data_IF_800997043960
#
_entry.id   IF_800997043960
#
_cell.length_a   1.000
_cell.length_b   1.000
_cell.length_c   1.000
_cell.angle_alpha   90.00
_cell.angle_beta   90.00
_cell.angle_gamma   90.00
#
_symmetry.space_group_name_H-M   'P 1'
#
loop_
_entity.id
_entity.type
_entity.pdbx_description
1 polymer ?
#
# COMPACT_ATOMS: atom_id res chain seq x y z
N UNK A 1 -1.74 1.68 32.94
CA UNK A 1 -1.85 2.73 31.18
C UNK A 1 -1.66 1.89 30.38
N UNK A 2 -2.90 1.88 29.35
CA UNK A 2 -2.84 1.41 27.96
C UNK A 2 -1.79 1.99 26.87
N UNK A 3 -0.08 1.59 26.80
CA UNK A 3 0.71 2.22 26.11
C UNK A 3 0.23 3.00 24.32
N UNK A 4 -0.06 4.10 24.43
CA UNK A 4 -0.54 4.15 22.70
C UNK A 4 1.19 4.37 21.98
N UNK A 5 1.14 3.52 21.27
CA UNK A 5 2.82 4.29 20.62
C UNK A 5 3.09 2.38 19.55
N UNK A 6 4.57 2.65 18.69
CA UNK A 6 4.36 1.80 17.70
C UNK A 6 5.87 1.35 18.77
N UNK A 7 6.24 0.28 17.95
CA UNK A 7 7.82 -0.44 18.33
C UNK A 7 8.01 -1.42 17.27
N UNK A 8 9.25 -1.91 16.77
CA UNK A 8 9.81 -3.13 16.28
C UNK A 8 10.43 -4.10 17.43
N UNK A 9 9.28 -5.27 17.53
CA UNK A 9 9.63 -6.26 18.26
C UNK A 9 10.82 -6.76 18.10
N UNK A 10 11.10 -7.60 19.03
CA UNK A 10 12.84 -7.87 19.10
C UNK A 10 13.20 -9.27 17.81
N UNK A 11 12.44 -9.62 17.21
CA UNK A 11 12.34 -10.79 16.31
C UNK A 11 12.45 -9.86 15.10
N UNK A 12 11.63 -8.91 15.05
CA UNK A 12 11.68 -8.20 13.55
C UNK A 12 12.91 -7.24 13.50
N UNK A 13 13.65 -6.70 14.98
CA UNK A 13 15.23 -5.75 14.88
C UNK A 13 16.23 -7.18 14.68
N UNK A 14 15.88 -8.28 14.88
CA UNK A 14 16.79 -9.33 14.28
C UNK A 14 16.64 -10.00 12.90
N UNK A 15 15.36 -10.00 12.44
CA UNK A 15 15.34 -10.00 11.02
C UNK A 15 15.99 -8.76 10.20
N UNK A 16 15.64 -7.52 10.52
CA UNK A 16 16.55 -6.43 10.16
C UNK A 16 17.82 -6.41 9.72
N UNK A 17 18.50 -7.08 10.97
CA UNK A 17 19.92 -7.03 10.98
C UNK A 17 20.34 -8.02 10.35
N UNK A 18 19.82 -9.20 10.13
CA UNK A 18 20.28 -10.58 9.18
C UNK A 18 19.95 -9.88 7.64
N UNK A 19 18.54 -9.29 7.42
CA UNK A 19 18.53 -9.25 5.84
C UNK A 19 19.59 -7.66 5.66
N UNK A 20 19.81 -7.39 6.43
CA UNK A 20 21.20 -6.33 6.06
C UNK A 20 22.47 -7.24 5.65
N UNK A 21 22.94 -7.99 6.91
CA UNK A 21 24.18 -8.89 6.46
C UNK A 21 24.42 -9.55 5.16
N UNK A 22 22.74 -10.22 5.03
CA UNK A 22 23.00 -11.25 3.64
C UNK A 22 22.55 -10.04 2.30
N UNK A 23 22.54 -8.73 3.04
CA UNK A 23 22.23 -7.85 1.81
C UNK A 23 20.81 -8.28 0.67
N UNK A 24 19.80 -8.92 1.18
CA UNK A 24 18.59 -9.65 0.45
C UNK A 24 17.61 -8.58 1.29
N UNK A 25 16.45 -8.75 0.17
CA UNK A 25 15.05 -7.43 0.10
C UNK A 25 14.75 -7.97 1.47
N UNK A 26 14.15 -6.99 2.23
CA UNK A 26 12.73 -7.26 3.02
C UNK A 26 11.43 -7.76 2.71
N UNK A 27 11.28 -8.53 2.73
CA UNK A 27 9.78 -8.92 1.61
C UNK A 27 8.31 -9.14 3.15
N UNK A 28 7.54 -7.91 2.44
CA UNK A 28 6.58 -7.51 3.07
C UNK A 28 5.49 -8.64 3.16
N UNK A 29 4.83 -9.52 4.08
CA UNK A 29 4.03 -11.07 3.53
C UNK A 29 2.73 -10.95 4.22
N UNK A 30 2.12 -10.05 5.30
CA UNK A 30 1.07 -8.93 5.40
C UNK A 30 0.68 -8.17 6.60
N UNK A 31 -0.61 -7.67 6.72
CA UNK A 31 -0.74 -6.29 7.46
C UNK A 31 -1.98 -6.65 8.27
N UNK A 32 -2.30 -7.04 9.40
CA UNK A 32 -3.28 -7.26 10.10
C UNK A 32 -3.99 -6.49 11.11
N UNK A 33 -4.73 -5.88 11.03
CA UNK A 33 -5.77 -5.42 12.74
C UNK A 33 -5.92 -6.55 13.73
N UNK A 34 -5.97 -5.65 15.08
CA UNK A 34 -6.50 -6.75 15.45
C UNK A 34 -7.54 -5.85 17.43
N UNK A 35 -8.27 -5.95 17.59
CA UNK A 35 -8.68 -5.83 18.75
C UNK A 35 -8.14 -5.90 20.80
N UNK A 36 -7.02 -6.48 20.55
CA UNK A 36 -5.91 -6.78 21.04
C UNK A 36 -5.75 -6.25 22.53
N UNK A 37 -5.35 -6.04 23.79
CA UNK A 37 -4.80 -5.04 24.44
C UNK A 37 -3.70 -5.97 24.80
N UNK A 38 -2.50 -5.21 24.32
CA UNK A 38 -0.97 -5.86 24.78
C UNK A 38 -1.67 -5.88 26.48
N UNK A 39 -0.99 -7.11 27.00
CA UNK A 39 -1.01 -7.35 29.09
C UNK A 39 0.19 -5.94 29.36
N UNK A 40 -0.53 -5.19 30.64
CA UNK A 40 0.78 -4.78 31.30
C UNK A 40 1.55 -5.08 31.65
N UNK A 41 1.76 -6.56 31.92
CA UNK A 41 3.12 -7.23 32.34
C UNK A 41 3.80 -7.67 31.30
N UNK A 42 3.14 -7.57 30.07
CA UNK A 42 4.10 -7.93 28.61
C UNK A 42 4.95 -6.41 27.53
N UNK A 43 6.09 -6.74 27.82
CA UNK A 43 6.54 -5.62 27.31
C UNK A 43 6.18 -6.18 25.45
N UNK A 44 5.69 -4.72 24.72
CA UNK A 44 5.54 -4.87 23.36
C UNK A 44 6.43 -5.24 22.32
N UNK A 45 7.29 -5.10 23.02
CA UNK A 45 8.68 -5.74 22.24
C UNK A 45 8.93 -7.02 21.92
N UNK A 46 8.61 -7.77 22.81
CA UNK A 46 8.38 -9.17 23.30
C UNK A 46 7.24 -9.77 22.12
N UNK A 47 6.40 -9.22 21.65
CA UNK A 47 5.06 -9.81 21.45
C UNK A 47 5.81 -10.33 19.76
N UNK A 48 5.39 -11.30 19.55
CA UNK A 48 5.46 -12.39 18.52
C UNK A 48 4.23 -12.39 17.42
N UNK A 49 2.84 -12.13 17.84
CA UNK A 49 2.12 -11.58 16.95
C UNK A 49 1.39 -10.96 17.23
N UNK A 50 0.20 -10.39 17.05
CA UNK A 50 -0.96 -9.16 17.93
C UNK A 50 -1.66 -10.57 18.87
N UNK A 51 -2.23 -9.23 20.02
CA UNK A 51 -3.10 -9.75 20.58
C UNK A 51 -3.81 -10.59 20.48
N UNK A 52 -4.70 -10.13 19.58
CA UNK A 52 -6.28 -10.57 19.30
C UNK A 52 -6.33 -10.06 17.82
N UNK A 53 -5.95 -10.77 16.63
CA UNK A 53 -6.13 -10.36 15.42
C UNK A 53 -7.58 -10.42 14.58
N UNK A 54 -8.05 -9.83 13.91
CA UNK A 54 -9.43 -9.60 13.27
C UNK A 54 -9.31 -9.84 11.66
N UNK A 55 -8.61 -8.76 11.37
CA UNK A 55 -8.80 -8.77 9.93
C UNK A 55 -7.51 -8.39 9.27
N UNK A 56 -7.34 -8.81 7.79
CA UNK A 56 -6.32 -8.03 6.97
C UNK A 56 -6.21 -6.95 6.88
N UNK A 57 -4.89 -5.92 6.69
CA UNK A 57 -5.24 -4.61 5.98
C UNK A 57 -4.29 -4.87 4.58
N UNK A 58 -3.96 -3.92 3.87
CA UNK A 58 -3.10 -3.29 2.79
C UNK A 58 -2.50 -2.31 3.37
N UNK A 59 -1.10 -2.44 2.89
CA UNK A 59 -0.45 -0.74 2.74
C UNK A 59 -0.25 0.11 1.30
N UNK A 60 0.30 1.39 1.39
CA UNK A 60 0.67 1.71 0.32
C UNK A 60 1.94 1.13 -0.35
N UNK A 61 2.74 1.29 -1.67
CA UNK A 61 4.22 0.87 -1.82
C UNK A 61 4.88 1.47 -0.23
N UNK A 62 6.10 1.07 -0.31
CA UNK A 62 6.77 1.48 0.58
C UNK A 62 7.87 2.47 -0.04
N UNK A 63 7.79 4.11 0.72
CA UNK A 63 9.28 4.94 -0.25
C UNK A 63 9.90 4.94 1.01
N UNK A 64 11.09 5.89 0.54
CA UNK A 64 12.18 5.71 0.97
C UNK A 64 12.51 7.06 1.27
N UNK A 65 13.59 7.58 2.15
CA UNK A 65 14.18 8.16 2.86
C UNK A 65 15.46 8.15 3.64
N UNK A 66 16.42 8.25 3.02
CA UNK A 66 17.73 7.67 3.82
C UNK A 66 17.59 6.17 4.28
N UNK A 67 18.09 6.19 5.73
CA UNK A 67 17.57 4.86 6.08
C UNK A 67 16.00 4.25 6.68
N UNK A 68 15.25 5.03 6.53
CA UNK A 68 13.51 5.07 6.68
C UNK A 68 12.96 4.31 5.61
N UNK A 69 12.19 3.86 5.67
CA UNK A 69 11.13 3.54 4.98
C UNK A 69 10.00 3.86 5.57
N UNK A 70 8.91 4.59 4.67
CA UNK A 70 7.55 4.90 4.99
C UNK A 70 6.83 4.46 4.55
N UNK A 71 5.58 4.17 4.89
CA UNK A 71 4.22 3.27 4.09
C UNK A 71 3.11 4.04 4.95
N UNK A 72 2.10 3.64 4.36
CA UNK A 72 0.83 4.00 4.95
C UNK A 72 0.02 2.47 5.07
N UNK A 73 -0.60 2.19 6.44
CA UNK A 73 -0.95 0.95 6.29
C UNK A 73 -2.82 0.92 6.62
N UNK A 74 -3.24 0.82 5.91
CA UNK A 74 -4.65 0.53 5.42
C UNK A 74 -5.60 -0.37 6.10
N UNK A 75 -6.64 -0.32 6.73
CA UNK A 75 -7.46 -0.95 6.51
C UNK A 75 -9.27 -0.30 5.69
N UNK A 76 -9.36 -1.43 4.86
CA UNK A 76 -11.32 -1.06 4.46
C UNK A 76 -12.23 -2.46 4.92
N UNK A 77 -13.23 -1.56 5.19
CA UNK A 77 -14.52 -2.46 5.24
C UNK A 77 -14.60 -3.42 3.99
N UNK A 78 -14.48 -3.43 3.09
CA UNK A 78 -14.36 -4.35 2.18
C UNK A 78 -13.65 -5.13 1.73
N UNK A 79 -12.75 -4.99 2.37
CA UNK A 79 -11.31 -6.34 2.01
C UNK A 79 -11.27 -7.62 2.20
N UNK A 80 -11.03 -8.63 2.17
CA UNK A 80 -11.34 -10.00 2.13
C UNK A 80 -12.75 -10.27 1.78
N UNK A 81 -13.68 -9.70 0.95
CA UNK A 81 -15.06 -9.86 1.01
C UNK A 81 -15.77 -8.94 2.29
N UNK A 82 -15.13 -8.27 2.82
CA UNK A 82 -15.82 -7.34 4.25
C UNK A 82 -15.71 -8.31 5.30
N UNK A 83 -15.60 -7.72 6.34
CA UNK A 83 -16.49 -8.44 7.84
C UNK A 83 -17.87 -8.06 7.73
N UNK A 84 -18.25 -9.01 8.50
CA UNK A 84 -20.11 -9.53 8.87
C UNK A 84 -20.45 -8.67 9.80
N UNK A 85 -19.27 -8.14 11.03
CA UNK A 85 -19.30 -7.58 12.30
C UNK A 85 -18.15 -6.48 12.26
N UNK A 86 -18.47 -5.35 12.88
CA UNK A 86 -17.56 -4.48 13.34
C UNK A 86 -16.81 -4.62 14.35
N UNK A 87 -15.54 -3.87 14.43
CA UNK A 87 -14.92 -4.26 15.74
C UNK A 87 -14.35 -3.09 16.29
N UNK A 88 -13.59 -3.23 17.22
CA UNK A 88 -12.65 -2.24 17.05
C UNK A 88 -10.63 -2.21 17.36
N UNK A 89 -10.27 -1.58 16.32
CA UNK A 89 -8.80 -1.02 15.89
C UNK A 89 -8.36 -0.93 17.47
N UNK A 90 -7.36 -1.90 18.14
CA UNK A 90 -6.41 -1.63 19.42
C UNK A 90 -5.18 -1.50 18.60
N UNK A 91 -4.77 -2.66 17.89
CA UNK A 91 -3.98 -2.79 17.14
C UNK A 91 -3.42 -2.88 16.28
N UNK A 92 -2.45 -3.22 15.31
CA UNK A 92 -1.98 -3.46 14.41
C UNK A 92 -0.42 -4.08 13.92
N UNK A 93 -0.30 -4.92 12.83
CA UNK A 93 0.85 -5.54 12.76
C UNK A 93 1.28 -5.09 11.40
N UNK A 94 2.17 -5.17 11.34
CA UNK A 94 2.97 -5.61 9.52
C UNK A 94 4.25 -6.69 9.84
N UNK A 95 4.07 -7.58 9.22
CA UNK A 95 4.80 -8.41 9.14
C UNK A 95 5.06 -8.73 8.12
N UNK A 96 6.94 -9.75 8.16
CA UNK A 96 7.79 -9.73 6.75
C UNK A 96 8.06 -11.46 7.12
N UNK A 97 8.49 -11.90 5.93
CA UNK A 97 8.77 -13.36 5.63
C UNK A 97 10.64 -13.39 5.91
N UNK A 98 11.34 -13.77 6.80
CA UNK A 98 12.35 -14.35 7.53
C UNK A 98 12.88 -14.87 6.39
N UNK A 99 14.22 -15.63 6.08
CA UNK A 99 15.22 -15.55 4.96
C UNK A 99 15.29 -18.12 4.80
N UNK A 100 14.37 -17.90 6.37
CA UNK A 100 14.10 -19.31 5.75
C UNK A 100 12.27 -19.95 5.82
N UNK A 101 11.35 -18.54 5.34
CA UNK A 101 10.08 -18.61 4.98
C UNK A 101 9.18 -18.40 6.26
N UNK A 102 9.44 -18.17 7.07
CA UNK A 102 8.57 -18.24 8.65
C UNK A 102 8.63 -16.37 8.07
N UNK A 103 7.47 -16.57 9.31
CA UNK A 103 6.89 -15.27 9.68
C UNK A 103 7.31 -14.64 10.64
N UNK A 104 7.31 -13.16 10.76
CA UNK A 104 8.02 -12.47 12.06
C UNK A 104 7.19 -11.03 11.75
N UNK A 105 6.84 -10.51 12.85
CA UNK A 105 6.04 -9.91 13.04
C UNK A 105 7.16 -8.46 12.84
N UNK A 106 7.10 -7.81 12.27
CA UNK A 106 8.19 -6.53 12.07
C UNK A 106 8.39 -5.22 12.52
N UNK A 107 6.94 -4.71 12.61
CA UNK A 107 6.38 -3.58 13.28
C UNK A 107 4.80 -3.95 13.83
N UNK A 108 5.09 -3.26 15.11
CA UNK A 108 3.44 -3.59 16.32
C UNK A 108 3.07 -2.09 16.17
N UNK A 109 2.00 -1.31 16.19
CA UNK A 109 1.43 -0.65 16.74
C UNK A 109 0.27 -0.81 17.97
N UNK A 110 -0.24 0.37 18.77
CA UNK A 110 -1.30 -0.22 19.65
C UNK A 110 -1.78 1.31 19.82
N UNK A 111 -3.21 1.54 19.66
CA UNK A 111 -3.89 2.49 19.61
C UNK A 111 -4.08 2.83 21.32
N UNK A 112 -3.81 1.77 22.26
CA UNK A 112 -3.70 2.24 23.52
C UNK A 112 -5.09 2.77 24.18
N UNK A 113 -5.67 3.91 24.29
CA UNK A 113 -7.06 4.41 25.06
C UNK A 113 -7.40 5.01 23.93
N UNK A 114 -7.11 4.92 23.02
CA UNK A 114 -7.83 5.26 21.70
C UNK A 114 -8.36 4.78 20.95
N UNK A 115 -9.33 3.16 21.14
CA UNK A 115 -9.36 2.65 20.14
C UNK A 115 -10.39 3.57 18.70
N UNK A 116 -10.34 2.62 17.64
CA UNK A 116 -11.54 3.32 16.36
C UNK A 116 -12.41 2.23 16.33
N UNK A 117 -13.16 2.57 16.40
CA UNK A 117 -14.87 1.45 16.11
C UNK A 117 -14.66 1.46 14.27
N UNK A 118 -14.83 0.25 13.65
CA UNK A 118 -15.29 0.09 12.32
C UNK A 118 -16.30 -0.58 12.20
N UNK A 119 -16.92 -0.23 11.05
CA UNK A 119 -18.35 -1.07 10.86
C UNK A 119 -18.16 -1.98 10.28
N UNK A 120 -19.05 -3.14 10.48
CA UNK A 120 -19.39 -3.90 9.22
C UNK A 120 -19.68 -3.48 7.94
N UNK A 121 -19.16 -4.53 6.64
CA UNK A 121 -19.37 -3.68 5.40
C UNK A 121 -20.56 -3.46 4.71
N UNK A 122 -21.74 -4.57 5.15
CA UNK A 122 -22.82 -4.16 4.91
C UNK A 122 -24.09 -3.46 5.54
N UNK A 123 -23.29 -2.32 6.34
CA UNK A 123 -24.12 -1.32 7.78
C UNK A 123 -24.07 0.04 6.98
N UNK A 124 -23.08 0.40 6.81
CA UNK A 124 -22.65 2.05 6.74
C UNK A 124 -21.72 2.13 5.23
N UNK A 125 -21.46 1.24 4.50
CA UNK A 125 -20.88 1.40 3.02
C UNK A 125 -19.48 1.11 3.83
N UNK A 126 -18.47 2.46 3.03
CA UNK A 126 -17.14 2.03 3.29
C UNK A 126 -16.45 3.02 4.31
N UNK A 127 -15.82 1.98 5.32
CA UNK A 127 -15.15 2.69 6.40
C UNK A 127 -13.65 2.22 6.28
N UNK A 128 -13.06 2.98 6.20
CA UNK A 128 -11.42 3.08 6.12
C UNK A 128 -10.62 3.60 7.04
N UNK A 129 -9.55 3.18 7.57
CA UNK A 129 -9.01 3.81 8.98
C UNK A 129 -7.64 3.45 7.97
N UNK A 130 -6.44 4.67 8.52
CA UNK A 130 -5.24 4.68 7.86
C UNK A 130 -4.08 4.92 9.14
N UNK A 131 -3.21 4.25 9.12
CA UNK A 131 -1.94 4.38 9.73
C UNK A 131 -0.86 4.54 9.30
N UNK A 132 0.13 5.69 9.56
CA UNK A 132 1.71 5.74 9.13
C UNK A 132 2.58 5.07 9.77
N UNK A 133 3.80 4.47 8.85
CA UNK A 133 4.33 3.71 9.43
C UNK A 133 5.99 3.97 8.90
N UNK A 134 6.53 4.43 10.03
CA UNK A 134 8.07 4.87 9.55
C UNK A 134 8.68 3.20 10.36
N UNK A 135 9.80 2.48 9.56
CA UNK A 135 10.87 1.50 9.77
C UNK A 135 11.77 1.90 9.78
N UNK A 136 12.86 2.30 10.50
CA UNK A 136 14.36 2.84 10.00
C UNK A 136 15.01 1.18 9.80
N UNK A 137 15.33 0.75 8.88
CA UNK A 137 16.20 -0.36 7.97
C UNK A 137 17.61 -0.12 7.90
N UNK A 138 18.47 0.91 7.87
CA UNK A 138 19.68 1.17 7.53
C UNK A 138 20.13 1.68 6.25
N UNK A 139 21.10 1.94 5.46
CA UNK A 139 21.25 2.49 3.94
C UNK A 139 21.28 1.31 3.54
N UNK A 140 21.00 1.53 2.51
CA UNK A 140 20.91 0.30 0.94
C UNK A 140 19.74 -0.90 1.25
N UNK A 141 19.08 -0.89 2.25
CA UNK A 141 18.38 -2.08 2.42
C UNK A 141 17.12 -1.88 0.85
N UNK A 142 16.27 -2.62 0.65
CA UNK A 142 15.08 -3.06 -0.33
C UNK A 142 14.05 -3.41 0.33
N UNK A 143 12.84 -2.77 0.29
CA UNK A 143 11.75 -3.33 0.90
C UNK A 143 11.05 -4.31 -0.21
N UNK A 144 10.03 -5.06 -0.24
CA UNK A 144 9.51 -5.75 -1.30
C UNK A 144 7.97 -6.37 -0.72
N UNK A 145 6.80 -5.53 -1.17
CA UNK A 145 5.79 -6.32 -0.63
C UNK A 145 5.35 -7.55 -1.73
N UNK A 146 5.38 -8.62 -0.42
CA UNK A 146 4.75 -10.02 -1.15
C UNK A 146 3.43 -10.47 -0.34
N UNK A 147 2.31 -10.38 -0.62
CA UNK A 147 1.19 -10.17 -0.52
C UNK A 147 0.39 -10.22 -1.69
N UNK A 148 -0.62 -11.34 -1.78
CA UNK A 148 -1.45 -10.92 -3.19
C UNK A 148 -1.79 -9.97 -3.06
N UNK A 149 -1.37 -9.04 -4.33
CA UNK A 149 -2.34 -8.00 -4.89
C UNK A 149 -3.91 -8.33 -4.84
N UNK A 150 -4.65 -8.98 -4.48
CA UNK A 150 -6.03 -8.85 -4.17
C UNK A 150 -6.52 -8.45 -2.35
N UNK A 151 -5.45 -7.99 -2.08
CA UNK A 151 -5.11 -6.79 -1.57
C UNK A 151 -5.80 -5.43 -2.24
N UNK A 152 -6.90 -4.90 -1.91
CA UNK A 152 -7.24 -3.73 -2.66
C UNK A 152 -6.11 -2.65 -2.89
N UNK A 153 -6.31 -2.06 -3.48
CA UNK A 153 -5.47 -0.74 -3.44
C UNK A 153 -5.92 0.20 -3.23
N UNK A 154 -4.71 1.39 -2.39
CA UNK A 154 -4.73 2.62 -1.30
C UNK A 154 -5.41 3.51 -2.62
N UNK A 155 -5.89 4.64 -2.18
CA UNK A 155 -6.28 5.90 -3.37
C UNK A 155 -4.84 6.10 -3.34
N UNK A 156 -3.63 5.96 -2.84
CA UNK A 156 -2.27 6.37 -3.34
C UNK A 156 -1.81 5.53 -4.51
N UNK A 157 -2.26 4.49 -4.31
CA UNK A 157 -1.55 3.32 -5.95
C UNK A 157 -2.79 3.55 -6.70
N UNK A 158 -3.91 3.61 -6.22
CA UNK A 158 -4.70 4.01 -7.81
C UNK A 158 -4.09 5.27 -8.36
N UNK A 159 -3.50 6.74 -7.71
CA UNK A 159 -3.21 7.63 -8.16
C UNK A 159 -1.50 7.03 -8.65
N UNK A 160 -1.12 6.71 -8.26
CA UNK A 160 0.08 6.38 -8.99
C UNK A 160 -0.33 5.10 -10.43
N UNK A 161 -1.06 4.58 -10.59
CA UNK A 161 -1.13 3.54 -11.34
C UNK A 161 -1.99 4.67 -12.53
N UNK A 162 -3.01 5.40 -12.10
CA UNK A 162 -3.69 6.10 -13.23
C UNK A 162 -2.84 6.76 -14.02
N UNK A 163 -1.89 7.66 -13.11
CA UNK A 163 -0.30 8.99 -13.28
C UNK A 163 0.76 7.77 -14.15
N UNK A 164 1.03 6.82 -13.73
CA UNK A 164 2.08 5.74 -14.17
C UNK A 164 2.21 5.26 -15.33
N UNK A 165 0.97 4.05 -15.47
CA UNK A 165 0.47 3.56 -15.99
C UNK A 165 -0.35 3.67 -17.11
N UNK A 166 -2.04 3.63 -16.19
CA UNK A 166 -3.51 4.23 -17.40
C UNK A 166 -3.11 5.33 -18.33
N UNK A 167 -2.41 6.67 -17.67
CA UNK A 167 -2.68 7.67 -18.82
C UNK A 167 -1.28 7.73 -19.49
N UNK A 168 -0.35 7.49 -19.55
CA UNK A 168 0.48 6.75 -20.45
C UNK A 168 0.14 6.10 -21.57
N UNK A 169 -0.83 4.83 -21.20
CA UNK A 169 -0.92 4.26 -22.25
C UNK A 169 -2.08 4.66 -22.66
N UNK A 170 -3.22 5.25 -22.63
CA UNK A 170 -4.08 6.16 -23.05
C UNK A 170 -3.57 7.00 -24.27
N UNK A 171 -2.18 7.75 -23.96
CA UNK A 171 -2.11 9.06 -24.40
C UNK A 171 -1.12 7.79 -25.31
N UNK A 172 -0.67 6.73 -25.63
CA UNK A 172 0.29 6.22 -26.38
C UNK A 172 -1.37 5.64 -27.66
N UNK A 173 -2.09 5.09 -27.15
CA UNK A 173 -3.73 4.94 -27.82
C UNK A 173 -4.08 5.96 -28.50
N UNK A 174 -4.25 6.71 -28.24
CA UNK A 174 -4.84 8.94 -29.09
C UNK A 174 -3.82 9.14 -29.84
N UNK A 175 -2.16 8.76 -29.54
CA UNK A 175 -1.28 9.17 -30.27
C UNK A 175 -1.44 8.27 -31.67
N UNK A 176 -1.78 6.52 -31.75
CA UNK A 176 -1.56 5.92 -32.43
C UNK A 176 -3.21 5.97 -33.43
N UNK A 177 -4.33 6.62 -32.47
CA UNK A 177 -5.22 6.83 -33.72
C UNK A 177 -5.24 8.31 -34.50
N UNK A 178 -4.14 9.14 -33.62
CA UNK A 178 -4.27 10.56 -34.16
C UNK A 178 -3.10 10.34 -35.83
N UNK A 179 -2.08 9.65 -35.33
CA UNK A 179 -1.08 9.62 -36.56
C UNK A 179 -1.52 8.78 -37.79
N UNK A 180 -2.92 7.60 -37.91
CA UNK A 180 -3.22 7.28 -39.18
C UNK A 180 -4.29 8.06 -40.02
N UNK A 181 -4.76 9.46 -39.02
CA UNK A 181 -5.38 10.72 -39.70
C UNK A 181 -4.68 12.09 -40.55
N UNK A 182 -3.48 11.78 -40.19
CA UNK A 182 -2.68 12.70 -40.86
C UNK A 182 -1.88 12.98 -41.85
N UNK A 183 -2.19 11.90 -42.85
CA UNK A 183 -2.04 11.90 -43.96
C UNK A 183 -3.73 12.44 -44.69
N UNK A 184 -4.81 12.14 -44.13
CA UNK A 184 -5.82 13.15 -44.47
C UNK A 184 -5.69 14.41 -44.29
N UNK A 185 -5.48 15.04 -43.48
CA UNK A 185 -4.98 16.40 -42.43
C UNK A 185 -4.67 17.07 -44.11
N UNK A 186 -3.14 16.13 -44.60
CA UNK A 186 -2.52 16.62 -46.28
C UNK A 186 -3.74 16.63 -46.73
N UNK A 187 -4.21 15.61 -47.01
CA UNK A 187 -5.71 15.79 -48.30
C UNK A 187 -6.22 16.82 -48.38
N UNK A 188 -7.21 17.13 -46.88
CA UNK A 188 -7.29 18.46 -46.71
C UNK A 188 -7.19 19.81 -47.01
N UNK A 189 -5.97 19.66 -46.88
CA UNK A 189 -4.71 20.87 -47.08
C UNK A 189 -4.74 21.22 -48.64
N UNK A 190 -4.25 19.72 -49.68
CA UNK A 190 -4.16 19.70 -50.50
C UNK A 190 -5.55 19.92 -51.21
N UNK A 191 -6.89 19.64 -50.76
CA UNK A 191 -7.97 20.15 -51.62
C UNK A 191 -7.99 21.72 -51.26
N UNK A 192 -8.30 22.25 -49.99
CA UNK A 192 -8.26 23.60 -50.04
C UNK A 192 -7.33 24.56 -50.98
N UNK A 193 -5.70 23.88 -51.19
CA UNK A 193 -5.17 24.48 -52.33
C UNK A 193 -5.83 24.63 -53.34
N UNK A 194 -6.39 23.72 -53.55
CA UNK A 194 -6.70 23.19 -55.37
C UNK A 194 -8.24 23.98 -55.58
N UNK A 195 -9.21 23.96 -54.18
CA UNK A 195 -9.96 24.84 -54.64
C UNK A 195 -9.29 26.69 -54.73
N UNK A 196 -8.45 27.26 -53.90
CA UNK A 196 -8.15 28.48 -53.83
C UNK A 196 -7.87 29.13 -55.32
N UNK A 197 -7.01 27.61 -55.92
CA UNK A 197 -6.32 27.52 -57.39
C UNK A 197 -6.99 27.85 -58.09
N UNK A 198 -8.27 27.54 -57.99
CA UNK A 198 -9.74 27.53 -58.96
C UNK A 198 -10.67 28.69 -59.22
N UNK A 199 -10.62 29.22 -58.17
CA UNK A 199 -11.11 30.90 -57.54
C UNK A 199 -10.39 31.75 -58.44
N UNK A 200 -8.92 31.38 -58.60
CA UNK A 200 -8.33 32.58 -58.50
C UNK A 200 -7.80 32.86 -60.28
N UNK A 201 -8.62 31.87 -61.58
CA UNK A 201 -8.76 31.96 -62.51
C UNK A 201 -9.80 32.75 -63.27
#
# INVERSE_FOLDING_TARGET
MSQYGCTIPRRGRALIAKILAEKMPLKISRIMMGQGVCPEDVFPGDLEDLVEPVAAGTSTEPTYDGDTVHMMVEYRSDLNGGLDRGFWIREFGVFAKDLDGSEVMLYYGTLGDYPQWVSAYSEQGLDTRRYPVDITIGEGATVIIDYSPEAFMTSEDVKGLCTTTILPMFLTEAQGLIDPHNPDRNAHQAIQNTAADINMR
#
